data_IF_944542008261
#
_entry.id   IF_944542008261
#
_cell.length_a   1.000
_cell.length_b   1.000
_cell.length_c   1.000
_cell.angle_alpha   90.00
_cell.angle_beta   90.00
_cell.angle_gamma   90.00
#
_symmetry.space_group_name_H-M   'P 1'
#
loop_
_entity.id
_entity.type
_entity.pdbx_description
1 polymer ?
#
# COMPACT_ATOMS: atom_id res chain seq x y z
N UNK A 1 -8.59 18.44 19.56
CA UNK A 1 -8.78 17.37 17.59
C UNK A 1 -7.57 17.28 17.55
N UNK A 2 -6.89 15.88 18.01
CA UNK A 2 -5.85 15.40 17.32
C UNK A 2 -6.11 14.86 15.89
N UNK A 3 -5.89 15.55 14.72
CA UNK A 3 -5.71 14.90 13.26
C UNK A 3 -4.37 13.85 13.23
N UNK A 4 -5.31 12.52 13.78
CA UNK A 4 -4.63 11.31 12.97
C UNK A 4 -4.18 11.98 11.64
N UNK A 5 -2.97 12.51 11.24
CA UNK A 5 -2.71 12.44 10.13
C UNK A 5 -2.05 11.41 9.83
N UNK A 6 -2.86 10.29 9.38
CA UNK A 6 -2.20 9.01 8.72
C UNK A 6 -1.68 9.62 7.53
N UNK A 7 -0.65 8.69 7.31
CA UNK A 7 0.03 9.12 6.63
C UNK A 7 -0.61 9.00 4.75
N UNK A 8 -0.94 10.02 4.50
CA UNK A 8 -1.69 9.76 2.80
C UNK A 8 -1.12 8.81 1.77
N UNK A 9 -0.72 7.83 1.66
CA UNK A 9 -0.27 6.90 0.64
C UNK A 9 -0.96 6.85 -0.28
N UNK A 10 -1.26 7.38 -1.38
CA UNK A 10 -1.71 6.95 -2.46
C UNK A 10 -0.94 5.59 -3.09
N UNK A 11 -2.54 4.86 -3.69
CA UNK A 11 -1.85 3.44 -4.23
C UNK A 11 -2.05 3.78 -5.53
N UNK A 12 -1.16 3.10 -6.42
CA UNK A 12 -1.78 3.03 -7.79
C UNK A 12 -1.31 1.42 -8.73
N UNK A 13 -1.83 1.28 -9.45
CA UNK A 13 -1.71 0.32 -10.18
C UNK A 13 -0.79 -0.02 -11.56
N UNK A 14 0.02 -0.73 -11.59
CA UNK A 14 1.25 -0.44 -12.64
C UNK A 14 0.93 -1.49 -13.15
N UNK A 15 0.46 -1.58 -14.54
CA UNK A 15 -0.11 -2.38 -15.73
C UNK A 15 0.97 -2.21 -16.66
N UNK A 16 2.00 -1.70 -16.59
CA UNK A 16 3.12 -2.13 -17.54
C UNK A 16 2.97 -2.89 -18.18
N UNK A 17 2.60 -4.08 -17.77
CA UNK A 17 2.79 -5.45 -18.07
C UNK A 17 1.59 -6.13 -18.19
N UNK A 18 0.99 -6.83 -19.65
CA UNK A 18 -0.08 -7.42 -19.73
C UNK A 18 -0.61 -8.70 -18.99
N UNK A 19 0.41 -9.10 -18.36
CA UNK A 19 0.06 -10.58 -17.56
C UNK A 19 0.41 -10.37 -15.99
N UNK A 20 1.01 -8.93 -15.71
CA UNK A 20 0.63 -8.67 -14.40
C UNK A 20 0.57 -7.19 -14.19
N UNK A 21 -0.60 -7.21 -12.91
CA UNK A 21 -0.83 -5.73 -12.29
C UNK A 21 -0.23 -5.85 -11.22
N UNK A 22 0.77 -4.84 -10.42
CA UNK A 22 1.39 -4.39 -9.64
C UNK A 22 0.78 -3.35 -8.98
N UNK A 23 0.31 -3.46 -7.62
CA UNK A 23 -0.03 -2.64 -6.62
C UNK A 23 1.59 -1.97 -6.19
N UNK A 24 1.81 -0.80 -6.11
CA UNK A 24 2.67 0.13 -5.68
C UNK A 24 2.11 1.46 -4.74
N UNK A 25 2.54 2.13 -3.85
CA UNK A 25 2.54 3.12 -3.31
C UNK A 25 3.11 4.37 -4.36
N UNK A 26 3.04 5.41 -3.90
CA UNK A 26 3.16 6.86 -4.33
C UNK A 26 4.44 6.80 -4.11
N UNK A 27 5.02 6.54 -3.19
CA UNK A 27 6.61 6.69 -2.82
C UNK A 27 7.67 5.41 -3.48
N UNK A 28 6.50 4.72 -4.46
CA UNK A 28 6.99 4.11 -5.36
C UNK A 28 7.58 2.15 -4.80
N UNK A 29 7.07 2.38 -3.72
CA UNK A 29 7.40 1.22 -2.66
C UNK A 29 6.19 0.32 -3.34
N UNK A 30 6.85 -0.86 -3.67
CA UNK A 30 6.03 -2.47 -4.27
C UNK A 30 5.14 -2.56 -3.18
N UNK A 31 4.01 -2.98 -3.51
CA UNK A 31 3.07 -3.73 -2.20
C UNK A 31 2.80 -5.19 -2.43
N UNK A 32 2.45 -5.08 -3.82
CA UNK A 32 1.66 -7.03 -4.26
C UNK A 32 1.84 -6.90 -5.53
N UNK A 33 1.99 -7.85 -6.08
CA UNK A 33 1.92 -8.38 -7.50
C UNK A 33 0.84 -9.36 -7.97
N UNK A 34 -0.19 -8.65 -8.67
CA UNK A 34 -1.37 -9.89 -9.14
C UNK A 34 -1.09 -10.40 -10.62
N UNK A 35 -1.45 -11.52 -11.14
CA UNK A 35 -1.61 -11.68 -12.64
C UNK A 35 -2.61 -10.94 -12.95
N UNK A 36 -2.94 -10.79 -14.04
CA UNK A 36 -3.75 -9.76 -15.17
C UNK A 36 -5.17 -11.25 -14.68
N UNK A 37 -4.79 -11.86 -14.64
CA UNK A 37 -5.96 -13.04 -15.07
C UNK A 37 -6.56 -13.57 -13.70
N UNK A 38 -5.86 -13.16 -12.76
CA UNK A 38 -6.14 -13.10 -11.10
C UNK A 38 -6.43 -12.36 -10.00
N UNK A 39 -6.24 -10.98 -10.60
CA UNK A 39 -6.35 -9.99 -9.93
C UNK A 39 -7.36 -9.35 -9.50
N UNK A 40 -8.09 -9.85 -8.99
CA UNK A 40 -9.42 -9.37 -8.48
C UNK A 40 -9.34 -7.98 -7.81
N UNK A 41 -10.63 -7.00 -7.98
CA UNK A 41 -10.79 -6.25 -7.21
C UNK A 41 -11.10 -6.24 -6.22
N UNK A 42 -11.06 -6.62 -5.36
CA UNK A 42 -11.22 -7.01 -4.19
C UNK A 42 -9.77 -8.11 -3.09
N UNK A 43 -8.87 -8.44 -4.28
CA UNK A 43 -7.66 -8.98 -3.33
C UNK A 43 -6.93 -7.82 -3.96
N UNK A 44 -7.03 -7.02 -4.59
CA UNK A 44 -6.37 -5.20 -4.93
C UNK A 44 -6.13 -4.66 -3.22
N UNK A 45 -7.81 -4.67 -3.46
CA UNK A 45 -7.92 -4.15 -2.18
C UNK A 45 -7.52 -4.45 -0.74
N UNK A 46 -7.63 -5.53 -0.57
CA UNK A 46 -7.12 -6.42 0.59
C UNK A 46 -6.16 -6.09 1.02
N UNK A 47 -4.85 -6.28 0.00
CA UNK A 47 -3.41 -6.18 0.20
C UNK A 47 -3.38 -4.72 0.21
N UNK A 48 -3.95 -3.30 -0.45
CA UNK A 48 -3.91 -2.37 0.28
C UNK A 48 -3.93 -2.47 1.27
N UNK A 49 -5.37 -2.47 1.60
CA UNK A 49 -5.48 -2.23 3.24
C UNK A 49 -4.60 -3.34 4.29
N UNK A 50 -4.11 -4.29 4.13
CA UNK A 50 -3.03 -4.79 5.20
C UNK A 50 -2.10 -4.37 4.93
N UNK A 51 -1.75 -3.77 3.57
CA UNK A 51 -0.43 -3.26 3.44
C UNK A 51 -0.21 -2.04 4.36
N UNK A 52 -1.24 -1.26 4.57
CA UNK A 52 -1.88 -0.01 5.08
C UNK A 52 -1.82 -0.36 6.57
N UNK A 53 -2.53 -1.09 7.29
CA UNK A 53 -2.15 -1.27 8.60
C UNK A 53 -1.00 -1.44 9.41
N UNK A 54 -0.07 -2.73 8.38
CA UNK A 54 1.27 -2.80 8.66
C UNK A 54 1.94 -1.03 9.13
N UNK A 55 1.45 -0.73 8.09
CA UNK A 55 2.58 0.84 8.09
C UNK A 55 1.82 1.63 9.64
N UNK A 56 0.61 1.69 9.44
CA UNK A 56 -0.30 2.35 10.76
C UNK A 56 0.39 1.50 12.00
N UNK A 57 0.85 0.71 11.91
CA UNK A 57 1.38 -0.41 13.49
C UNK A 57 2.87 0.03 13.44
N UNK A 58 3.39 -0.08 12.33
CA UNK A 58 4.65 0.13 12.43
C UNK A 58 4.98 1.91 12.64
N UNK A 59 4.41 2.80 12.09
CA UNK A 59 4.36 4.40 12.92
C UNK A 59 3.59 4.63 14.06
N UNK A 60 2.75 3.96 14.59
CA UNK A 60 2.28 4.25 16.04
C UNK A 60 3.23 3.31 16.69
N UNK A 61 4.37 1.84 16.55
CA UNK A 61 5.40 1.88 17.06
C UNK A 61 6.65 2.35 17.13
N UNK A 62 6.99 3.17 16.23
CA UNK A 62 8.31 3.58 15.89
C UNK A 62 8.32 4.89 17.35
N UNK A 63 9.32 4.40 17.86
CA UNK A 63 9.68 5.75 18.68
C UNK A 63 10.55 6.54 17.72
N UNK A 64 9.93 7.87 18.09
CA UNK A 64 10.10 9.47 17.35
C UNK A 64 11.55 9.14 17.32
N UNK A 65 11.78 9.15 15.85
CA UNK A 65 13.33 9.35 15.46
C UNK A 65 13.36 10.63 15.57
N UNK A 66 13.95 11.01 16.98
CA UNK A 66 14.71 12.39 17.44
C UNK A 66 15.70 12.54 16.17
N UNK A 67 16.16 13.68 15.56
CA UNK A 67 17.02 14.41 15.03
C UNK A 67 17.10 15.52 15.71
#
# INVERSE_FOLDING_TARGET
>A
MTELRLPKFDYYLDESDPDVVILRRQDSSFVAAFSARGATREGIVEAAREDYWELIQAHTNAPSRKI
#
